data_IF_756245106261
#
_entry.id   IF_756245106261
#
_cell.length_a   1.000
_cell.length_b   1.000
_cell.length_c   1.000
_cell.angle_alpha   90.00
_cell.angle_beta   90.00
_cell.angle_gamma   90.00
#
_symmetry.space_group_name_H-M   'P 1'
#
loop_
_entity.id
_entity.type
_entity.pdbx_description
1 polymer ?
#
# COMPACT_ATOMS: atom_id res chain seq x y z
N UNK A 1 7.21 -8.89 10.96
CA UNK A 1 7.59 -8.22 9.91
C UNK A 1 8.09 -6.75 9.96
N UNK A 2 9.62 -7.28 9.17
CA UNK A 2 10.42 -5.87 9.66
C UNK A 2 10.12 -5.23 8.57
N UNK A 3 10.07 -3.59 8.22
CA UNK A 3 10.15 -2.76 7.44
C UNK A 3 10.92 -3.17 6.23
N UNK A 4 11.89 -3.71 6.11
CA UNK A 4 12.43 -4.40 4.89
C UNK A 4 11.40 -4.61 3.95
N UNK A 5 10.90 -6.18 4.81
CA UNK A 5 9.85 -7.25 4.61
C UNK A 5 9.27 -6.28 3.95
N UNK A 6 8.49 -5.30 4.85
CA UNK A 6 7.17 -4.86 4.48
C UNK A 6 7.00 -3.46 2.93
N UNK A 7 8.37 -3.01 3.20
CA UNK A 7 8.41 -2.20 1.81
C UNK A 7 8.84 -3.37 0.49
N UNK A 8 9.33 -4.73 1.02
CA UNK A 8 9.16 -5.99 -0.44
C UNK A 8 7.75 -6.39 -0.79
N UNK A 9 7.20 -6.50 0.57
CA UNK A 9 5.66 -6.92 -0.12
C UNK A 9 4.67 -6.01 -0.59
N UNK A 10 4.72 -4.82 -0.05
CA UNK A 10 3.84 -3.96 -0.65
C UNK A 10 4.47 -3.53 -1.66
N UNK A 11 5.82 -3.17 -2.06
CA UNK A 11 6.15 -3.22 -3.30
C UNK A 11 5.82 -4.12 -4.35
N UNK A 12 5.96 -5.63 -4.22
CA UNK A 12 5.59 -6.65 -5.26
C UNK A 12 4.03 -6.38 -5.49
N UNK A 13 3.36 -6.17 -4.15
CA UNK A 13 1.81 -5.85 -4.64
C UNK A 13 1.59 -4.77 -5.71
N UNK A 14 2.11 -3.66 -5.37
CA UNK A 14 1.97 -2.18 -6.36
C UNK A 14 2.18 -2.66 -7.88
N UNK A 15 3.53 -3.46 -8.13
CA UNK A 15 3.72 -4.18 -9.62
C UNK A 15 2.63 -5.11 -9.89
N UNK A 16 2.58 -6.09 -9.20
CA UNK A 16 1.42 -7.05 -9.73
C UNK A 16 0.07 -5.98 -10.05
N UNK A 17 -0.38 -4.96 -9.14
CA UNK A 17 -1.50 -4.53 -9.18
C UNK A 17 -1.21 -3.17 -10.50
N UNK A 18 -0.35 -2.49 -10.56
CA UNK A 18 -0.58 -1.19 -11.48
C UNK A 18 0.28 -1.61 -12.98
N UNK A 19 0.49 -3.31 -12.64
CA UNK A 19 1.34 -3.48 -14.11
C UNK A 19 2.68 -2.08 -14.29
N UNK A 20 3.45 -2.43 -13.01
CA UNK A 20 4.46 -0.61 -13.38
C UNK A 20 5.09 -1.17 -12.63
N UNK A 21 6.49 -0.79 -12.66
CA UNK A 21 7.91 -0.84 -12.15
C UNK A 21 7.73 0.96 -10.98
N UNK A 22 7.94 0.12 -9.79
CA UNK A 22 7.40 0.76 -8.45
C UNK A 22 9.11 0.36 -7.84
N UNK A 23 9.21 2.08 -7.09
CA UNK A 23 9.78 2.57 -6.57
C UNK A 23 9.76 3.49 -5.28
N UNK A 24 10.91 4.22 -4.31
CA UNK A 24 9.98 5.05 -3.51
C UNK A 24 9.48 6.11 -3.55
N UNK A 25 9.88 6.89 -5.32
CA UNK A 25 9.55 8.13 -5.23
C UNK A 25 8.19 7.97 -6.01
N UNK A 26 7.51 7.11 -6.30
CA UNK A 26 6.78 6.24 -7.46
C UNK A 26 5.06 6.71 -6.99
N UNK A 27 4.27 7.48 -7.29
CA UNK A 27 3.12 8.18 -6.92
C UNK A 27 2.01 6.76 -7.76
N UNK A 28 1.28 6.32 -6.64
CA UNK A 28 -0.15 5.83 -7.16
C UNK A 28 -0.70 6.18 -8.02
N UNK A 29 -1.45 7.48 -8.27
CA UNK A 29 -1.97 7.90 -9.20
C UNK A 29 -1.50 8.14 -10.68
N UNK A 30 0.12 8.54 -10.28
CA UNK A 30 0.78 8.28 -11.86
C UNK A 30 1.11 7.71 -12.29
N UNK A 31 1.26 6.13 -11.49
CA UNK A 31 1.34 5.13 -12.15
C UNK A 31 0.07 4.28 -12.31
N UNK A 32 -0.53 4.90 -12.54
CA UNK A 32 -2.04 4.52 -13.10
C UNK A 32 -2.88 3.97 -12.43
N UNK A 33 -2.54 4.16 -10.93
CA UNK A 33 -3.59 3.86 -10.00
C UNK A 33 -5.07 4.61 -9.90
N UNK A 34 -5.79 4.16 -9.38
CA UNK A 34 -7.48 4.17 -9.55
C UNK A 34 -7.97 3.26 -8.42
N UNK A 35 -9.45 3.90 -7.76
CA UNK A 35 -9.78 3.31 -6.42
C UNK A 35 -10.07 1.64 -7.09
N UNK A 36 -10.26 0.96 -7.84
CA UNK A 36 -10.58 0.05 -7.76
C UNK A 36 -8.77 -1.06 -7.64
N UNK A 37 -8.12 -0.02 -8.00
CA UNK A 37 -6.60 -0.92 -7.91
C UNK A 37 -5.72 -0.62 -6.40
N UNK A 38 -6.56 0.54 -5.52
CA UNK A 38 -6.08 0.75 -4.20
C UNK A 38 -7.12 -0.30 -3.59
N UNK A 39 -8.16 -0.70 -4.00
CA UNK A 39 -9.11 -1.72 -3.04
C UNK A 39 -8.38 -3.17 -2.78
N UNK A 40 -7.66 -3.36 -4.34
CA UNK A 40 -7.13 -4.57 -4.35
C UNK A 40 -6.26 -4.89 -3.72
N UNK A 41 -4.92 -3.97 -3.96
CA UNK A 41 -3.62 -3.41 -2.97
C UNK A 41 -4.01 -3.92 -1.45
N UNK A 42 -4.74 -3.28 -0.83
CA UNK A 42 -5.89 -2.71 0.15
C UNK A 42 -6.18 -4.54 0.93
N UNK A 43 -6.86 -4.88 -0.53
CA UNK A 43 -6.82 -6.79 0.18
C UNK A 43 -6.26 -7.82 0.14
N UNK A 44 -5.25 -7.31 -1.02
CA UNK A 44 -3.88 -8.20 -0.98
C UNK A 44 -3.21 -8.19 0.26
N UNK A 45 -2.94 -6.94 0.49
CA UNK A 45 -2.31 -7.39 2.11
C UNK A 45 -2.73 -7.09 3.21
N UNK A 46 -4.15 -7.53 3.07
CA UNK A 46 -4.59 -8.01 4.56
C UNK A 46 -5.06 -9.61 4.39
N UNK A 47 -5.17 -10.40 3.16
CA UNK A 47 -4.90 -11.60 2.97
C UNK A 47 -3.77 -11.84 2.97
N UNK A 48 -2.65 -11.22 2.64
CA UNK A 48 -1.10 -11.88 2.62
C UNK A 48 -0.60 -11.89 3.83
N UNK A 49 -0.95 -10.67 4.21
CA UNK A 49 -0.12 -10.34 5.31
C UNK A 49 -0.37 -10.01 6.48
N UNK A 50 -1.56 -10.01 6.58
CA UNK A 50 -2.84 -10.05 7.98
C UNK A 50 -2.30 -8.13 7.98
N UNK A 51 -2.22 -7.00 7.21
CA UNK A 51 -2.55 -5.83 7.28
C UNK A 51 -3.31 -5.34 7.00
N UNK A 52 -4.60 -4.86 7.55
CA UNK A 52 -5.89 -4.57 7.70
C UNK A 52 -5.40 -2.43 7.98
N UNK A 53 -5.51 -1.64 6.93
CA UNK A 53 -5.46 -0.33 6.39
C UNK A 53 -6.53 0.23 5.74
N UNK A 54 -7.16 1.67 6.03
CA UNK A 54 -7.87 2.32 4.99
C UNK A 54 -7.58 2.49 4.30
N UNK A 55 -8.66 2.11 3.07
CA UNK A 55 -8.17 2.83 1.53
C UNK A 55 -7.64 4.24 1.36
N UNK A 56 -8.45 5.02 2.38
CA UNK A 56 -8.20 6.42 2.70
C UNK A 56 -6.24 6.95 2.94
N UNK A 57 -5.60 5.94 3.73
CA UNK A 57 -4.09 6.08 4.20
C UNK A 57 -3.46 6.13 2.37
N UNK A 58 -3.79 4.84 2.25
CA UNK A 58 -3.26 5.32 0.45
C UNK A 58 -3.18 6.71 -0.32
N UNK A 59 -4.88 6.75 -0.31
CA UNK A 59 -5.36 8.59 -1.30
C UNK A 59 -4.50 9.53 -0.48
N UNK A 60 -4.35 9.30 0.96
CA UNK A 60 -3.62 10.64 2.00
C UNK A 60 -1.85 10.73 1.63
N UNK A 61 -1.32 9.30 1.25
CA UNK A 61 -0.21 9.05 1.03
C UNK A 61 0.14 8.22 -0.15
N UNK A 62 -0.38 8.74 -1.31
CA UNK A 62 0.07 7.85 -2.64
C UNK A 62 1.31 7.94 -2.60
N UNK A 63 2.49 8.29 -2.51
CA UNK A 63 3.71 8.15 -2.64
C UNK A 63 4.24 6.65 -2.04
N UNK A 64 4.96 5.58 -2.98
CA UNK A 64 5.09 4.29 -2.31
C UNK A 64 5.87 4.11 -0.52
N UNK A 65 7.01 5.19 -1.21
CA UNK A 65 7.90 5.71 0.50
C UNK A 65 6.75 6.03 1.53
N UNK A 66 5.98 6.75 1.67
CA UNK A 66 5.47 7.23 2.02
C UNK A 66 4.19 6.31 2.68
N UNK A 67 3.62 5.73 1.94
CA UNK A 67 2.63 4.58 2.14
C UNK A 67 3.22 3.63 3.15
N UNK A 68 4.20 3.39 2.75
CA UNK A 68 4.71 2.05 3.35
C UNK A 68 5.23 2.67 4.84
N UNK A 69 5.82 3.92 4.97
CA UNK A 69 6.35 4.67 6.28
C UNK A 69 5.43 4.41 7.16
N UNK A 70 4.28 4.89 6.70
CA UNK A 70 2.62 4.88 7.37
C UNK A 70 1.90 3.43 7.85
N UNK A 71 2.10 2.76 7.08
CA UNK A 71 1.66 1.09 7.50
C UNK A 71 3.22 0.39 8.23
N UNK A 72 4.35 1.39 8.53
CA UNK A 72 5.18 0.51 9.27
C UNK A 72 5.25 1.17 10.65
N UNK A 73 4.48 2.48 11.12
CA UNK A 73 4.04 2.69 12.03
C UNK A 73 3.30 2.55 12.86
N UNK A 74 1.75 2.23 12.21
CA UNK A 74 0.53 1.57 12.74
C UNK A 74 0.01 0.60 11.90
N UNK A 75 0.33 -0.86 12.50
CA UNK A 75 0.19 -1.72 12.07
C UNK A 75 -1.79 -2.09 12.36
N UNK A 76 -1.81 -1.52 12.91
CA UNK A 76 -3.31 -1.91 13.21
C UNK A 76 -4.47 -0.78 13.09
N UNK A 77 -4.92 -0.50 11.49
CA UNK A 77 -5.96 1.04 11.77
C UNK A 77 -6.84 0.52 11.18
N UNK A 78 -7.76 0.60 12.02
CA UNK A 78 -9.32 0.98 12.60
C UNK A 78 -9.76 1.41 13.96
N UNK A 79 -11.07 2.58 13.57
CA UNK A 79 -12.08 1.50 13.50
C UNK A 79 -13.04 2.44 12.59
N UNK A 80 -13.63 2.20 11.80
CA UNK A 80 -14.86 2.44 10.83
C UNK A 80 -15.38 3.34 12.01
N UNK A 81 -15.84 4.69 11.34
CA UNK A 81 -16.71 5.66 11.67
C UNK A 81 -17.84 5.92 10.49
#
# INVERSE_FOLDING_TARGET
MTDDELRTAVGTIWREVLEADVDDDTDFFGAGGHSFAALRIIAVLGSRHGVSVPVKVLFDNPRFADFVAVLAKEPELSPQG
#
